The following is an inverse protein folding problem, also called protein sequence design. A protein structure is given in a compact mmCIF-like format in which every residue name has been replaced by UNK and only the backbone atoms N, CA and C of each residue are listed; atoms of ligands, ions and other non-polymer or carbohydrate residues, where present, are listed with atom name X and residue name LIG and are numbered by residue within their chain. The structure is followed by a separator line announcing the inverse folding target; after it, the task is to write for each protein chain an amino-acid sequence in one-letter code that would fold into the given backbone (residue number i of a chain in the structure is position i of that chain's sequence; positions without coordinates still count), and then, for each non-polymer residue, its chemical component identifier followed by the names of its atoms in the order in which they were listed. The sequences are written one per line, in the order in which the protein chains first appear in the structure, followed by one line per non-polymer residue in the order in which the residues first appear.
data_IF_034953433547
#
_entry.id   IF_034953433547
#
_cell.length_a   1.000
_cell.length_b   1.000
_cell.length_c   1.000
_cell.angle_alpha   90.00
_cell.angle_beta   90.00
_cell.angle_gamma   90.00
#
_symmetry.space_group_name_H-M   'P 1'
#
loop_
_entity.id
_entity.type
_entity.pdbx_description
1 polymer ?
#
# COMPACT_ATOMS: atom_id res chain seq x y z
N UNK A 1 14.25 10.91 -33.89
CA UNK A 1 14.00 10.23 -32.58
C UNK A 1 15.20 10.70 -31.61
N UNK A 2 14.48 11.70 -30.75
CA UNK A 2 15.80 11.65 -29.11
C UNK A 2 16.22 10.92 -29.07
N UNK A 3 17.55 10.11 -28.80
CA UNK A 3 17.95 9.19 -27.65
C UNK A 3 17.37 9.78 -26.74
N UNK A 4 16.49 9.29 -25.74
CA UNK A 4 16.19 9.60 -23.99
C UNK A 4 17.51 8.82 -23.59
N UNK A 5 18.54 9.79 -22.95
CA UNK A 5 19.71 8.89 -21.97
C UNK A 5 19.07 8.51 -20.90
N UNK A 6 19.22 7.05 -20.64
CA UNK A 6 18.28 6.37 -19.46
C UNK A 6 18.84 6.63 -18.32
N UNK A 7 18.82 7.31 -17.12
CA UNK A 7 19.11 7.65 -15.73
C UNK A 7 19.29 6.27 -14.67
N UNK A 8 20.42 6.12 -14.22
CA UNK A 8 21.82 5.21 -13.68
C UNK A 8 21.23 5.40 -12.29
N UNK A 9 20.65 4.19 -12.14
CA UNK A 9 20.24 3.48 -10.46
C UNK A 9 20.73 2.46 -9.93
N UNK A 10 21.50 3.11 -8.66
CA UNK A 10 22.34 2.06 -7.91
C UNK A 10 21.72 1.34 -6.76
N UNK A 11 21.06 0.61 -6.25
CA UNK A 11 21.16 -0.15 -5.15
C UNK A 11 22.18 -0.64 -4.18
N UNK A 12 22.00 -0.18 -3.49
CA UNK A 12 23.33 -0.69 -2.12
C UNK A 12 22.89 -1.47 -0.60
N UNK A 13 23.33 -2.46 -0.51
CA UNK A 13 23.30 -3.37 0.53
C UNK A 13 24.01 -3.76 0.99
N UNK A 14 24.13 -4.28 2.48
CA UNK A 14 25.34 -4.66 3.11
C UNK A 14 26.25 -6.08 2.12
N UNK A 15 25.44 -7.26 2.29
CA UNK A 15 25.75 -8.09 1.17
C UNK A 15 25.63 -8.61 -0.34
N UNK A 16 25.06 -7.58 -0.93
CA UNK A 16 24.75 -7.78 -2.46
C UNK A 16 23.97 -9.43 -2.77
N UNK A 17 23.17 -9.64 -1.36
CA UNK A 17 22.77 -10.90 -1.68
C UNK A 17 21.22 -11.48 -1.85
N UNK A 18 20.99 -10.46 -1.46
CA UNK A 18 19.06 -10.49 -1.12
C UNK A 18 18.24 -8.70 -1.65
N UNK A 19 18.05 -8.02 -0.78
CA UNK A 19 17.49 -7.11 -0.89
C UNK A 19 18.12 -6.08 -2.43
N UNK A 20 19.25 -5.75 -2.75
CA UNK A 20 19.67 -5.07 -3.80
C UNK A 20 19.05 -6.13 -4.97
N UNK A 21 19.64 -6.73 -4.76
CA UNK A 21 19.46 -7.94 -6.15
C UNK A 21 17.99 -8.55 -6.63
N UNK A 22 16.72 -7.92 -5.36
CA UNK A 22 15.92 -7.80 -6.15
C UNK A 22 14.91 -6.69 -6.25
N UNK A 23 15.47 -5.72 -5.70
CA UNK A 23 15.44 -4.32 -6.35
C UNK A 23 15.71 -4.10 -7.69
N UNK A 24 17.22 -4.22 -8.12
CA UNK A 24 17.66 -4.50 -9.41
C UNK A 24 16.62 -4.84 -10.25
N UNK A 25 16.44 -6.35 -9.89
CA UNK A 25 15.22 -7.54 -11.42
C UNK A 25 14.03 -6.19 -11.12
N UNK A 26 13.25 -5.76 -9.66
CA UNK A 26 12.21 -5.35 -9.89
C UNK A 26 12.40 -3.87 -11.04
N UNK A 27 13.29 -3.06 -10.52
CA UNK A 27 13.73 -2.28 -11.59
C UNK A 27 13.50 -2.06 -12.60
N UNK A 28 14.32 -3.08 -13.23
CA UNK A 28 14.78 -3.48 -14.41
C UNK A 28 13.39 -3.61 -14.68
N UNK A 29 12.43 -4.91 -14.78
CA UNK A 29 11.60 -4.97 -15.12
C UNK A 29 10.39 -4.58 -15.27
N UNK A 30 10.18 -3.57 -14.41
CA UNK A 30 8.83 -1.86 -14.43
C UNK A 30 9.18 -1.06 -15.28
N UNK A 31 10.79 -0.61 -15.01
CA UNK A 31 11.21 0.74 -16.34
C UNK A 31 12.47 0.66 -16.30
N UNK A 32 12.79 -0.50 -17.78
CA UNK A 32 14.22 -0.99 -18.28
C UNK A 32 14.41 0.40 -19.84
N UNK A 33 13.27 0.87 -20.07
CA UNK A 33 13.31 1.89 -21.01
C UNK A 33 13.65 3.22 -20.11
N UNK A 34 13.66 3.82 -19.17
CA UNK A 34 13.96 4.55 -18.37
C UNK A 34 15.05 4.63 -17.56
N UNK A 35 15.44 3.22 -16.78
CA UNK A 35 16.84 3.16 -16.11
C UNK A 35 17.52 2.16 -16.35
N UNK A 36 18.81 2.35 -16.32
CA UNK A 36 20.19 1.30 -16.53
C UNK A 36 20.38 1.10 -15.01
N UNK A 37 19.50 -0.01 -14.41
CA UNK A 37 19.73 -0.62 -13.01
C UNK A 37 20.91 -1.06 -12.51
N UNK A 38 21.51 -1.37 -11.52
CA UNK A 38 22.45 -1.54 -10.80
C UNK A 38 22.58 -1.98 -9.39
N UNK A 39 23.26 -3.07 -8.94
CA UNK A 39 23.34 -3.22 -7.23
C UNK A 39 24.46 -3.61 -7.13
N UNK A 40 24.92 -3.41 -5.80
CA UNK A 40 26.18 -3.73 -5.31
C UNK A 40 26.32 -4.01 -3.73
N UNK A 41 26.94 -4.64 -2.97
CA UNK A 41 27.22 -4.72 -1.62
C UNK A 41 28.96 -3.63 -1.09
N UNK A 42 28.59 -3.64 0.68
CA UNK A 42 29.66 -3.37 0.89
C UNK A 42 30.83 -4.54 1.06
N UNK A 43 30.34 -5.39 1.41
CA UNK A 43 30.86 -6.97 1.76
C UNK A 43 30.13 -7.87 1.13
N UNK A 44 30.70 -8.75 -0.41
CA UNK A 44 29.37 -9.30 -1.19
C UNK A 44 29.59 -10.56 -0.42
N UNK A 45 28.42 -11.12 -0.56
CA UNK A 45 28.01 -12.65 -0.30
C UNK A 45 27.15 -13.35 -1.48
N UNK A 46 27.65 -14.63 -1.50
CA UNK A 46 26.75 -14.79 -2.65
C UNK A 46 25.30 -14.87 -2.48
N UNK A 47 24.74 -14.85 -4.18
CA UNK A 47 23.71 -14.36 -3.99
C UNK A 47 22.36 -15.48 -3.17
N UNK A 48 21.52 -15.64 -2.22
CA UNK A 48 20.66 -16.11 -1.35
C UNK A 48 19.82 -16.83 -2.49
N UNK A 49 19.85 -18.05 -2.68
CA UNK A 49 18.79 -19.28 -3.45
C UNK A 49 17.18 -18.38 -3.24
N UNK A 50 16.84 -17.99 -1.86
CA UNK A 50 15.81 -17.70 -1.26
C UNK A 50 15.38 -16.73 -2.02
N UNK A 51 16.09 -15.31 -2.37
CA UNK A 51 15.74 -13.99 -3.52
C UNK A 51 15.51 -14.55 -4.70
N UNK A 52 16.20 -16.12 -5.28
CA UNK A 52 16.17 -16.17 -6.30
C UNK A 52 14.56 -16.60 -6.74
N UNK A 53 14.50 -17.58 -5.84
CA UNK A 53 13.04 -18.30 -5.64
C UNK A 53 11.86 -17.54 -5.50
N UNK A 54 12.01 -16.15 -4.51
CA UNK A 54 10.83 -15.36 -4.71
C UNK A 54 10.63 -14.53 -5.70
N UNK A 55 11.64 -14.39 -6.61
CA UNK A 55 11.88 -13.45 -8.07
C UNK A 55 11.20 -14.63 -8.84
N UNK A 56 11.51 -16.03 -8.60
CA UNK A 56 10.42 -16.28 -9.84
C UNK A 56 9.38 -17.12 -9.31
N UNK A 57 9.22 -16.97 -8.45
CA UNK A 57 7.48 -17.01 -7.73
C UNK A 57 7.08 -16.10 -8.21
N UNK A 58 7.37 -14.60 -8.20
CA UNK A 58 6.69 -13.42 -8.49
C UNK A 58 6.64 -13.03 -10.17
N UNK A 59 7.01 -14.44 -11.01
CA UNK A 59 7.04 -14.25 -12.06
C UNK A 59 8.49 -13.56 -13.21
N UNK A 60 9.16 -13.11 -12.19
CA UNK A 60 10.68 -12.20 -13.00
C UNK A 60 11.55 -12.97 -12.95
N UNK A 61 12.08 -12.61 -13.81
CA UNK A 61 13.74 -13.64 -14.80
C UNK A 61 14.48 -13.42 -13.64
N UNK A 62 15.35 -14.68 -12.99
CA UNK A 62 16.27 -14.44 -11.97
C UNK A 62 17.99 -14.93 -12.78
N UNK A 63 17.96 -15.17 -13.72
CA UNK A 63 19.05 -15.59 -14.30
C UNK A 63 20.31 -14.56 -14.27
N UNK A 64 21.36 -15.00 -14.26
CA UNK A 64 22.96 -14.12 -14.13
C UNK A 64 22.70 -13.09 -12.95
N UNK A 65 22.24 -13.13 -11.74
CA UNK A 65 22.43 -12.73 -11.26
C UNK A 65 23.81 -12.75 -10.53
N UNK A 66 24.44 -12.01 -10.18
CA UNK A 66 26.37 -11.94 -10.16
C UNK A 66 25.76 -10.94 -8.48
N UNK A 67 26.25 -11.00 -7.56
CA UNK A 67 26.98 -10.12 -6.39
C UNK A 67 28.20 -9.42 -7.13
N UNK A 68 28.29 -7.60 -6.53
CA UNK A 68 29.69 -6.98 -6.81
C UNK A 68 29.58 -6.08 -5.45
N UNK A 69 30.81 -5.65 -5.30
CA UNK A 69 31.40 -4.74 -4.43
C UNK A 69 30.99 -3.77 -4.90
N UNK A 70 30.78 -2.45 -3.99
CA UNK A 70 30.38 -1.41 -3.96
C UNK A 70 31.61 -0.51 -4.90
N UNK A 71 33.02 -1.07 -4.74
CA UNK A 71 34.50 -0.50 -5.06
C UNK A 71 34.52 -0.38 -6.85
N UNK A 72 33.32 -1.61 -8.03
CA UNK A 72 33.71 -1.95 -8.81
C UNK A 72 33.03 -0.78 -9.31
N UNK A 73 31.91 0.18 -9.15
CA UNK A 73 31.47 1.17 -9.39
C UNK A 73 32.27 2.60 -8.60
N UNK A 74 33.41 2.60 -8.54
CA UNK A 74 34.45 3.80 -7.73
C UNK A 74 34.34 4.86 -8.84
N UNK A 75 34.20 5.94 -8.84
CA UNK A 75 33.90 6.95 -10.01
C UNK A 75 33.46 7.00 -11.05
N UNK A 76 32.09 6.07 -10.63
CA UNK A 76 30.90 6.39 -11.69
C UNK A 76 29.80 6.89 -11.31
N UNK A 77 29.17 7.86 -11.68
CA UNK A 77 28.31 8.85 -11.69
C UNK A 77 26.76 8.12 -11.93
N UNK A 78 26.35 8.40 -10.60
CA UNK A 78 24.59 7.48 -10.70
C UNK A 78 23.24 8.85 -10.49
N UNK A 79 22.31 8.58 -11.05
CA UNK A 79 21.26 9.49 -11.09
C UNK A 79 20.71 9.71 -10.11
N UNK A 80 20.48 8.60 -9.18
CA UNK A 80 19.70 7.71 -7.81
C UNK A 80 20.93 7.07 -7.15
N UNK A 81 21.19 7.05 -6.08
CA UNK A 81 22.11 5.85 -5.28
C UNK A 81 20.73 5.48 -3.91
N UNK A 82 20.25 4.32 -4.12
CA UNK A 82 19.53 3.85 -2.29
C UNK A 82 20.02 3.01 -1.88
N UNK A 83 20.18 3.03 -0.65
CA UNK A 83 20.37 2.46 0.71
C UNK A 83 19.44 1.55 0.89
N UNK A 84 19.88 0.12 1.29
CA UNK A 84 18.42 -1.06 1.50
C UNK A 84 18.46 -1.13 3.15
N UNK A 85 19.09 -0.58 3.77
CA UNK A 85 19.54 -0.90 4.98
C UNK A 85 20.35 0.01 5.89
N UNK A 86 20.30 0.00 7.41
CA UNK A 86 20.83 1.23 8.07
C UNK A 86 22.74 0.82 8.13
N UNK A 87 23.16 -0.38 7.80
CA UNK A 87 24.80 -0.40 7.52
C UNK A 87 24.87 0.10 6.41
N UNK A 88 24.37 -0.28 5.16
CA UNK A 88 24.99 0.56 4.14
C UNK A 88 24.95 1.79 3.52
N UNK A 89 23.64 2.40 4.47
CA UNK A 89 23.62 3.60 4.74
C UNK A 89 24.16 4.77 5.40
N UNK A 90 24.79 4.25 6.61
CA UNK A 90 25.78 4.65 7.65
C UNK A 90 27.09 4.79 6.67
N UNK A 91 27.68 3.31 6.07
CA UNK A 91 28.98 3.12 5.47
C UNK A 91 29.05 3.48 4.35
N UNK A 92 28.01 4.19 3.13
CA UNK A 92 27.57 4.90 2.28
C UNK A 92 27.02 6.22 1.68
N UNK A 93 26.85 6.83 3.41
CA UNK A 93 26.63 8.31 3.72
C UNK A 93 27.18 9.20 2.23
N UNK A 94 26.60 9.58 1.63
CA UNK A 94 27.28 10.66 0.56
C UNK A 94 28.06 9.96 -0.38
N UNK A 95 27.48 9.23 -1.59
CA UNK A 95 28.34 8.20 -2.07
C UNK A 95 28.68 9.37 -3.20
N UNK A 96 30.02 9.34 -3.34
CA UNK A 96 30.60 10.35 -4.20
C UNK A 96 29.68 10.21 -5.83
N UNK A 97 29.24 11.26 -6.67
CA UNK A 97 28.98 11.36 -7.64
C UNK A 97 27.45 10.43 -8.06
N UNK A 98 26.61 10.60 -6.68
CA UNK A 98 25.16 10.77 -6.34
C UNK A 98 24.41 11.60 -6.74
N UNK A 99 23.71 11.74 -7.43
CA UNK A 99 22.70 12.99 -8.33
C UNK A 99 21.57 13.09 -7.16
N UNK A 100 20.72 11.99 -6.26
CA UNK A 100 19.86 11.89 -5.23
C UNK A 100 20.29 10.67 -4.87
N UNK A 101 20.46 10.88 -3.39
CA UNK A 101 20.00 9.59 -2.50
C UNK A 101 19.03 9.21 -1.34
N UNK A 102 18.74 8.30 -1.47
CA UNK A 102 17.99 7.72 -0.52
C UNK A 102 18.19 6.51 0.14
N UNK A 103 17.90 6.82 1.55
CA UNK A 103 17.80 5.59 2.74
C UNK A 103 17.01 4.95 2.48
N UNK A 104 16.65 3.81 2.22
CA UNK A 104 15.32 2.90 2.31
C UNK A 104 15.89 1.90 3.52
N UNK A 105 14.94 1.70 4.66
CA UNK A 105 15.19 0.74 5.39
C UNK A 105 14.38 -0.37 5.42
N UNK A 106 14.85 -1.85 4.82
CA UNK A 106 14.13 -2.95 4.61
C UNK A 106 14.70 -4.05 5.59
N UNK A 107 13.81 -4.72 6.44
CA UNK A 107 14.44 -5.75 7.17
C UNK A 107 14.76 -6.60 6.75
N UNK A 108 16.20 -7.35 7.02
CA UNK A 108 16.76 -8.09 7.06
C UNK A 108 15.93 -9.34 6.13
N UNK A 109 15.82 -9.51 5.00
CA UNK A 109 15.08 -11.33 4.65
C UNK A 109 15.20 -12.67 5.29
N UNK A 110 16.83 -12.91 5.72
CA UNK A 110 17.56 -13.56 6.43
C UNK A 110 17.30 -14.03 7.25
N UNK A 111 16.86 -13.03 8.70
CA UNK A 111 16.32 -12.77 9.84
C UNK A 111 15.13 -12.47 10.25
N UNK A 112 14.56 -12.19 9.72
CA UNK A 112 12.92 -11.68 9.32
C UNK A 112 12.22 -12.94 10.06
N UNK A 113 11.26 -12.67 11.27
CA UNK A 113 10.69 -13.72 11.70
C UNK A 113 9.26 -13.32 11.13
N UNK A 114 9.13 -14.07 10.23
CA UNK A 114 7.63 -14.28 9.56
C UNK A 114 8.16 -15.60 8.28
N UNK A 115 6.56 -16.50 8.23
CA UNK A 115 6.41 -17.39 7.08
C UNK A 115 7.20 -16.99 6.26
N UNK A 116 7.35 -16.04 5.10
CA UNK A 116 7.52 -15.95 4.14
C UNK A 116 8.52 -14.38 3.89
N UNK A 117 9.63 -14.41 4.91
CA UNK A 117 10.57 -13.55 4.55
C UNK A 117 11.20 -13.09 3.32
N UNK A 118 11.30 -13.58 2.42
CA UNK A 118 11.84 -12.84 1.09
C UNK A 118 10.68 -11.94 0.21
N UNK A 119 9.61 -13.01 0.16
CA UNK A 119 8.33 -12.51 -0.19
C UNK A 119 7.97 -11.35 0.09
N UNK A 120 7.41 -11.22 1.57
CA UNK A 120 7.47 -10.05 1.87
C UNK A 120 8.19 -8.87 1.77
N UNK A 121 9.61 -8.92 1.60
CA UNK A 121 10.30 -8.04 1.73
C UNK A 121 10.02 -7.65 0.12
N UNK A 122 10.65 -8.96 -0.69
CA UNK A 122 10.04 -8.32 -2.41
C UNK A 122 8.71 -7.66 -2.68
N UNK A 123 7.90 -8.04 -1.64
CA UNK A 123 6.86 -6.92 -2.28
C UNK A 123 6.56 -5.81 -1.53
N UNK A 124 7.37 -5.76 -0.21
CA UNK A 124 7.93 -3.97 0.36
C UNK A 124 8.68 -3.02 -0.69
N UNK A 125 9.59 -3.93 -1.21
CA UNK A 125 10.58 -3.37 -2.67
C UNK A 125 9.40 -2.76 -3.81
N UNK A 126 8.85 -4.00 -4.14
CA UNK A 126 8.06 -3.31 -5.24
C UNK A 126 6.89 -2.60 -5.01
N UNK A 127 6.28 -2.56 -3.85
CA UNK A 127 5.36 -0.69 -3.26
C UNK A 127 5.78 0.03 -3.54
N UNK A 128 7.23 0.23 -2.65
CA UNK A 128 8.42 1.35 -2.74
C UNK A 128 8.74 1.81 -3.73
N UNK A 129 9.38 0.94 -4.92
CA UNK A 129 9.78 1.34 -6.38
C UNK A 129 8.40 1.71 -7.46
N UNK A 130 7.30 1.30 -6.97
CA UNK A 130 6.12 2.00 -7.75
C UNK A 130 6.04 3.41 -7.14
N UNK A 131 5.88 3.53 -6.04
CA UNK A 131 5.94 5.39 -5.57
C UNK A 131 6.68 5.56 -6.26
N UNK A 132 8.05 5.17 -6.14
CA UNK A 132 9.52 5.82 -7.19
C UNK A 132 9.13 6.14 -7.90
N UNK A 133 8.82 5.53 -9.04
CA UNK A 133 8.26 5.74 -10.34
C UNK A 133 7.72 6.72 -10.77
N UNK A 134 6.37 6.09 -9.87
CA UNK A 134 5.29 7.35 -9.93
C UNK A 134 5.52 9.55 -9.50
N UNK A 135 6.52 8.85 -8.54
CA UNK A 135 7.43 10.42 -8.13
C UNK A 135 8.23 10.99 -9.01
N UNK A 136 8.70 10.09 -9.89
CA UNK A 136 9.86 10.39 -10.63
C UNK A 136 9.17 10.93 -12.27
N UNK A 137 8.05 10.25 -12.50
CA UNK A 137 7.31 10.33 -13.47
C UNK A 137 6.46 11.71 -13.65
N UNK A 138 6.23 12.49 -12.76
CA UNK A 138 5.61 13.44 -12.39
C UNK A 138 6.67 14.76 -11.89
N UNK A 139 6.89 15.95 -12.72
CA UNK A 139 7.23 16.73 -12.70
C UNK A 139 6.16 17.95 -11.50
N UNK A 140 6.79 17.98 -10.17
CA UNK A 140 5.47 18.44 -9.30
C UNK A 140 5.66 19.70 -9.71
N UNK A 141 4.71 19.88 -10.66
CA UNK A 141 4.37 21.54 -10.89
C UNK A 141 3.53 22.07 -9.65
N UNK A 142 4.04 22.10 -8.89
CA UNK A 142 3.51 23.15 -7.57
C UNK A 142 3.11 24.17 -8.22
N UNK A 143 1.76 24.20 -8.32
CA UNK A 143 0.41 24.72 -8.08
C UNK A 143 0.51 25.74 -7.20
N UNK A 144 0.75 26.98 -7.75
CA UNK A 144 0.70 27.56 -6.48
C UNK A 144 -0.37 28.36 -6.89
N UNK A 145 -1.54 28.56 -5.66
CA UNK A 145 -2.74 28.69 -5.79
C UNK A 145 -2.98 30.10 -6.29
N UNK A 146 -3.36 30.52 -7.16
CA UNK A 146 -3.85 31.91 -7.68
C UNK A 146 -4.37 31.67 -9.93
N UNK A 147 -4.73 31.01 -10.11
CA UNK A 147 -5.92 31.91 -11.24
C UNK A 147 -6.81 30.41 -11.90
N UNK A 148 -8.20 31.08 -11.55
CA UNK A 148 -9.06 30.41 -12.47
C UNK A 148 -8.73 30.60 -13.63
N UNK A 149 -8.97 29.45 -14.37
CA UNK A 149 -10.00 29.80 -15.72
C UNK A 149 -9.71 27.81 -16.20
N UNK A 150 -11.39 28.04 -16.94
CA UNK A 150 -11.72 27.21 -17.43
C UNK A 150 -10.58 26.09 -18.26
N UNK A 151 -10.56 24.74 -18.35
CA UNK A 151 -10.07 23.86 -19.66
C UNK A 151 -10.45 22.63 -19.93
N UNK A 152 -11.15 22.44 -20.67
CA UNK A 152 -11.98 21.44 -21.37
C UNK A 152 -11.87 20.31 -20.17
N UNK A 153 -12.96 19.19 -19.55
CA UNK A 153 -13.33 17.84 -19.20
C UNK A 153 -13.19 17.05 -20.23
N UNK A 154 -12.12 16.12 -20.55
CA UNK A 154 -12.38 15.33 -21.31
C UNK A 154 -10.75 14.28 -20.53
N UNK A 155 -11.01 13.23 -19.63
CA UNK A 155 -10.33 12.32 -19.11
C UNK A 155 -9.84 12.28 -17.66
N UNK A 156 -10.70 11.30 -16.84
CA UNK A 156 -10.48 10.98 -15.47
C UNK A 156 -11.55 10.86 -14.34
N UNK A 157 -12.31 10.34 -14.40
CA UNK A 157 -13.36 10.25 -13.48
C UNK A 157 -12.56 9.29 -12.54
N UNK A 158 -11.20 9.98 -12.03
CA UNK A 158 -10.79 9.42 -10.35
C UNK A 158 -11.07 10.06 -9.13
N UNK A 159 -12.55 10.20 -8.77
CA UNK A 159 -12.84 10.65 -7.81
C UNK A 159 -11.77 11.00 -6.85
N UNK A 160 -12.23 12.30 -6.67
CA UNK A 160 -10.91 12.53 -5.49
C UNK A 160 -10.98 12.36 -4.10
N UNK A 161 -11.06 11.22 -3.96
CA UNK A 161 -10.78 10.54 -2.81
C UNK A 161 -10.07 10.74 -1.80
N UNK A 162 -10.27 11.60 -0.68
CA UNK A 162 -9.19 12.19 -0.10
C UNK A 162 -8.66 11.00 1.17
N UNK A 163 -7.35 10.42 1.49
CA UNK A 163 -6.74 9.95 1.94
C UNK A 163 -6.71 10.35 3.67
N UNK A 164 -6.60 11.21 4.22
CA UNK A 164 -7.05 11.75 5.33
C UNK A 164 -8.01 11.94 5.35
N UNK A 165 -9.33 12.03 4.91
CA UNK A 165 -10.58 12.16 5.27
C UNK A 165 -10.94 10.71 5.56
N UNK A 166 -10.28 9.90 4.32
CA UNK A 166 -10.44 8.06 5.04
C UNK A 166 -9.95 8.07 6.42
N UNK A 167 -8.46 8.20 6.44
CA UNK A 167 -7.57 7.79 7.59
C UNK A 167 -8.19 8.33 9.20
N UNK A 168 -9.06 9.66 9.12
CA UNK A 168 -9.68 10.50 9.89
C UNK A 168 -11.26 9.46 11.06
N UNK A 169 -11.76 8.93 9.38
CA UNK A 169 -12.73 8.47 9.18
C UNK A 169 -12.68 6.87 10.30
N UNK A 170 -11.17 6.41 10.25
CA UNK A 170 -10.83 5.00 11.07
C UNK A 170 -10.77 5.80 12.54
N UNK A 171 -10.42 6.70 13.31
CA UNK A 171 -9.65 7.05 13.98
C UNK A 171 -10.84 6.58 15.45
N UNK A 172 -12.01 6.33 15.17
CA UNK A 172 -12.84 6.23 15.89
C UNK A 172 -13.54 4.62 16.42
N UNK A 173 -13.46 4.20 17.62
CA UNK A 173 -13.59 2.77 17.62
C UNK A 173 -15.14 2.24 16.60
N UNK A 174 -16.26 3.05 17.11
CA UNK A 174 -17.16 2.81 16.45
C UNK A 174 -17.37 3.27 15.31
N UNK A 175 -16.57 3.79 14.77
CA UNK A 175 -16.52 3.72 12.74
C UNK A 175 -15.94 2.62 12.67
N UNK A 176 -14.74 2.57 13.57
CA UNK A 176 -13.59 1.30 12.79
C UNK A 176 -14.69 -0.49 13.22
N UNK A 177 -15.48 -0.33 14.25
CA UNK A 177 -16.09 -1.56 14.35
C UNK A 177 -17.21 -1.94 13.10
N UNK A 178 -17.73 -0.31 13.18
CA UNK A 178 -18.89 -0.53 12.23
C UNK A 178 -17.90 -0.99 10.84
N UNK A 179 -17.19 -0.60 10.32
CA UNK A 179 -16.35 -0.63 8.83
C UNK A 179 -15.97 -2.36 8.92
N UNK A 180 -15.61 -2.67 9.94
CA UNK A 180 -15.56 -4.38 10.17
C UNK A 180 -16.32 -5.46 10.14
N UNK A 181 -17.68 -4.85 10.61
CA UNK A 181 -18.63 -5.80 10.21
C UNK A 181 -19.41 -5.31 9.07
N UNK A 182 -19.75 -4.62 8.35
CA UNK A 182 -19.96 -4.00 7.33
C UNK A 182 -18.83 -4.85 6.05
N UNK A 183 -18.14 -4.98 6.02
CA UNK A 183 -16.91 -5.98 5.60
C UNK A 183 -17.13 -7.34 5.58
N UNK A 184 -17.71 -8.03 7.04
CA UNK A 184 -17.98 -9.24 6.88
C UNK A 184 -19.11 -9.68 6.59
N UNK A 185 -20.50 -8.84 7.33
CA UNK A 185 -21.78 -9.01 6.56
C UNK A 185 -22.24 -8.84 5.41
N UNK A 186 -21.61 -7.45 4.84
CA UNK A 186 -21.93 -7.11 3.23
C UNK A 186 -22.85 -5.78 4.13
N UNK A 187 -24.17 -5.95 4.32
CA UNK A 187 -24.57 -4.73 4.87
C UNK A 187 -25.00 -4.86 5.80
N UNK A 188 -25.29 -3.76 6.81
CA UNK A 188 -26.17 -3.88 8.09
C UNK A 188 -27.28 -2.27 8.40
N UNK A 189 -27.97 -2.83 9.01
CA UNK A 189 -28.92 -1.34 8.82
C UNK A 189 -28.26 -0.98 10.85
N UNK A 190 -28.99 0.23 10.66
CA UNK A 190 -29.08 0.93 12.01
C UNK A 190 -29.13 0.50 13.42
N UNK A 191 -30.44 -0.28 13.80
CA UNK A 191 -30.29 -1.64 14.47
C UNK A 191 -29.60 -2.01 14.44
N UNK A 192 -29.24 -2.73 13.66
CA UNK A 192 -28.43 -4.12 13.54
C UNK A 192 -26.77 -3.71 14.20
N UNK A 193 -26.38 -1.82 13.77
CA UNK A 193 -25.03 -1.92 14.01
C UNK A 193 -25.53 -1.20 15.39
N UNK A 194 -26.75 -0.65 16.45
CA UNK A 194 -26.95 -0.67 17.78
C UNK A 194 -26.68 -1.94 18.40
N UNK A 195 -27.27 -2.58 18.40
CA UNK A 195 -27.35 -4.29 18.57
C UNK A 195 -26.06 -4.21 18.67
N UNK A 196 -25.25 -4.26 17.66
CA UNK A 196 -23.67 -5.30 17.84
C UNK A 196 -22.91 -4.52 18.04
N UNK A 197 -22.89 -3.15 18.75
CA UNK A 197 -22.13 -1.86 19.23
C UNK A 197 -22.10 -1.55 20.44
N UNK A 198 -23.64 -2.63 20.86
CA UNK A 198 -24.23 -2.36 22.08
C UNK A 198 -24.36 -0.62 22.47
N UNK A 199 -24.81 -0.05 21.86
CA UNK A 199 -24.88 1.72 21.94
C UNK A 199 -26.40 1.47 21.59
N UNK A 200 -26.98 2.17 22.94
CA UNK A 200 -28.24 2.52 22.96
C UNK A 200 -28.69 3.49 22.56
N UNK A 201 -27.72 4.36 22.40
CA UNK A 201 -27.87 6.08 21.70
C UNK A 201 -27.99 5.88 19.90
N UNK A 202 -28.98 5.66 19.35
CA UNK A 202 -29.18 5.70 17.91
C UNK A 202 -28.59 7.35 17.86
N UNK A 203 -29.02 8.24 17.92
CA UNK A 203 -28.06 9.36 17.09
C UNK A 203 -26.75 9.66 16.99
N UNK A 204 -25.61 8.90 18.43
CA UNK A 204 -25.08 8.66 18.28
C UNK A 204 -24.23 7.29 17.08
N UNK A 205 -24.85 6.18 16.92
CA UNK A 205 -24.57 5.70 15.91
C UNK A 205 -24.55 6.43 14.67
N UNK A 206 -25.94 6.73 14.15
CA UNK A 206 -26.62 8.11 12.93
C UNK A 206 -25.30 9.03 12.76
N UNK A 207 -24.99 9.18 13.80
CA UNK A 207 -23.68 10.35 13.44
C UNK A 207 -22.46 10.04 13.13
N UNK A 208 -21.92 8.97 13.27
CA UNK A 208 -20.88 7.85 12.68
C UNK A 208 -20.94 7.60 11.82
N UNK A 209 -22.15 6.74 11.28
CA UNK A 209 -22.47 6.75 9.69
C UNK A 209 -23.03 7.86 9.10
N UNK A 210 -23.07 8.96 9.42
CA UNK A 210 -23.33 10.33 8.41
C UNK A 210 -21.64 10.74 8.39
N UNK A 211 -20.53 10.89 8.96
CA UNK A 211 -18.77 10.46 8.98
C UNK A 211 -18.83 9.56 7.85
N UNK A 212 -18.91 8.56 7.93
CA UNK A 212 -18.44 7.52 7.02
C UNK A 212 -19.22 8.11 5.89
N UNK A 213 -20.35 8.26 5.59
CA UNK A 213 -20.99 8.51 4.56
C UNK A 213 -20.44 9.84 3.86
N UNK A 214 -19.99 11.00 4.85
CA UNK A 214 -19.49 12.43 4.40
C UNK A 214 -18.16 11.83 3.65
N UNK A 215 -17.29 11.23 4.07
CA UNK A 215 -15.79 10.50 3.75
C UNK A 215 -15.99 9.76 2.68
N UNK A 216 -16.88 9.37 2.14
CA UNK A 216 -17.21 8.58 1.11
C UNK A 216 -17.01 7.41 1.38
N UNK A 217 -16.50 6.64 2.17
CA UNK A 217 -16.13 5.24 2.75
C UNK A 217 -17.05 4.23 2.66
N UNK A 218 -18.67 4.77 3.33
CA UNK A 218 -19.93 3.92 3.03
C UNK A 218 -20.84 4.68 2.09
N UNK A 219 -21.78 3.71 1.63
CA UNK A 219 -23.13 4.21 1.05
C UNK A 219 -24.34 3.68 1.79
N UNK A 220 -25.32 3.83 1.51
CA UNK A 220 -26.49 3.45 1.82
C UNK A 220 -27.79 3.48 0.79
N UNK A 221 -28.50 2.35 1.20
CA UNK A 221 -30.01 2.18 0.48
C UNK A 221 -31.44 2.09 1.76
N UNK A 222 -32.09 2.54 0.96
CA UNK A 222 -33.28 2.88 1.44
C UNK A 222 -34.04 1.24 1.05
N UNK A 223 -34.87 0.57 1.52
CA UNK A 223 -35.62 -0.80 1.18
C UNK A 223 -36.57 -0.41 2.53
N UNK A 224 -37.59 -0.37 2.04
CA UNK A 224 -39.50 0.16 2.59
C UNK A 224 -38.72 0.94 4.16
N UNK A 225 -39.27 0.58 5.37
CA UNK A 225 -38.53 1.63 6.49
C UNK A 225 -36.99 1.77 6.60
N UNK A 226 -36.63 0.27 6.19
CA UNK A 226 -35.02 0.19 6.80
C UNK A 226 -33.97 1.20 5.39
N UNK A 227 -33.21 1.44 6.07
CA UNK A 227 -31.99 1.75 5.90
C UNK A 227 -30.88 1.49 6.16
N UNK A 228 -30.11 0.68 5.34
CA UNK A 228 -28.91 -0.06 5.02
C UNK A 228 -27.60 0.37 4.63
N UNK A 229 -26.56 -0.03 5.30
CA UNK A 229 -25.21 0.83 5.19
C UNK A 229 -24.25 -0.41 4.74
N UNK A 230 -23.81 -0.18 3.16
CA UNK A 230 -22.09 -0.82 2.95
C UNK A 230 -21.59 -0.43 2.51
N UNK A 231 -19.98 -1.08 2.74
CA UNK A 231 -18.81 -0.05 2.36
C UNK A 231 -19.45 0.56 0.73
N UNK A 232 -18.57 1.55 0.59
CA UNK A 232 -18.90 1.98 -0.94
C UNK A 232 -18.21 0.96 -2.16
N UNK A 233 -18.87 0.49 -2.91
CA UNK A 233 -18.48 -0.02 -3.80
C UNK A 233 -17.22 0.71 -4.86
N UNK A 234 -17.33 1.80 -4.93
CA UNK A 234 -16.48 2.64 -5.31
C UNK A 234 -15.55 3.17 -4.89
N UNK A 235 -14.86 2.74 -3.87
CA UNK A 235 -13.42 2.91 -2.77
C UNK A 235 -12.29 2.72 -3.82
N UNK A 236 -11.69 3.43 -3.85
CA UNK A 236 -10.33 3.22 -4.48
C UNK A 236 -9.62 1.65 -3.81
N UNK A 237 -9.00 1.03 -4.90
CA UNK A 237 -8.35 -0.43 -4.10
C UNK A 237 -7.73 -0.69 -3.06
N UNK A 238 -6.58 0.79 -2.81
CA UNK A 238 -5.80 0.85 -1.57
C UNK A 238 -6.51 1.07 -0.36
N UNK A 239 -7.61 1.96 -0.50
CA UNK A 239 -8.69 1.80 0.92
C UNK A 239 -9.46 0.76 1.42
N UNK A 240 -9.92 -0.15 0.19
CA UNK A 240 -10.49 -1.53 0.35
C UNK A 240 -10.12 -2.12 0.70
N UNK A 241 -8.09 -2.76 0.46
CA UNK A 241 -7.07 -3.21 1.11
C UNK A 241 -7.07 -2.92 2.63
N UNK A 242 -7.21 -1.68 2.51
CA UNK A 242 -7.12 -1.06 4.09
C UNK A 242 -8.13 -1.61 5.41
N UNK A 243 -9.35 -1.83 4.46
CA UNK A 243 -10.19 -2.17 5.57
C UNK A 243 -10.48 -3.77 5.34
N UNK A 244 -10.11 -4.35 4.42
CA UNK A 244 -9.90 -5.86 4.64
C UNK A 244 -8.81 -6.65 5.26
N UNK A 245 -7.74 -5.35 5.23
CA UNK A 245 -6.38 -6.66 5.82
C UNK A 245 -6.42 -5.95 7.41
N UNK A 246 -7.14 -4.68 7.95
CA UNK A 246 -7.23 -4.19 9.13
C UNK A 246 -8.83 -5.51 9.77
N UNK A 247 -9.58 -5.65 9.42
CA UNK A 247 -10.39 -6.69 9.67
C UNK A 247 -9.98 -8.08 9.31
N UNK A 248 -9.02 -8.56 8.50
CA UNK A 248 -8.76 -9.73 9.00
C UNK A 248 -7.52 -9.83 9.72
N UNK A 249 -6.83 -9.32 10.29
CA UNK A 249 -5.88 -9.04 11.26
C UNK A 249 -6.43 -9.04 12.66
N UNK A 250 -7.79 -8.47 13.06
CA UNK A 250 -8.08 -7.81 13.85
C UNK A 250 -9.15 -8.58 14.55
N UNK A 251 -9.79 -9.60 13.83
CA UNK A 251 -11.01 -10.35 14.39
C UNK A 251 -11.04 -10.13 15.56
N UNK A 252 -10.01 -10.28 16.54
CA UNK A 252 -11.14 -10.15 18.30
C UNK A 252 -11.23 -9.19 18.41
N UNK A 253 -11.16 -8.45 18.09
CA UNK A 253 -11.93 -6.77 18.14
C UNK A 253 -13.38 -6.58 17.76
N UNK A 254 -13.78 -7.45 17.27
CA UNK A 254 -15.27 -7.37 17.09
C UNK A 254 -16.29 -9.03 17.48
N UNK A 255 -15.77 -9.80 17.90
CA UNK A 255 -15.96 -10.96 18.16
C UNK A 255 -17.41 -10.68 18.82
N UNK A 256 -17.37 -9.94 20.09
CA UNK A 256 -17.96 -9.96 20.94
C UNK A 256 -19.40 -9.35 19.99
N UNK A 257 -19.46 -8.27 18.97
CA UNK A 257 -20.16 -7.60 18.21
C UNK A 257 -20.71 -8.64 17.49
N UNK A 258 -19.98 -9.46 16.10
CA UNK A 258 -20.59 -10.45 15.44
C UNK A 258 -21.31 -11.19 16.15
N UNK A 259 -21.20 -12.27 17.63
CA UNK A 259 -21.83 -13.02 18.45
C UNK A 259 -23.24 -12.00 18.87
N UNK A 260 -23.27 -11.06 18.64
CA UNK A 260 -24.23 -9.95 19.65
C UNK A 260 -25.41 -9.92 17.77
N UNK A 261 -24.65 -10.01 16.94
CA UNK A 261 -25.67 -9.84 15.88
C UNK A 261 -26.56 -11.49 15.34
N UNK A 262 -25.57 -12.38 15.23
CA UNK A 262 -25.87 -13.83 15.16
C UNK A 262 -27.05 -14.50 16.27
N UNK A 263 -27.08 -13.78 17.56
CA UNK A 263 -28.35 -13.80 18.60
C UNK A 263 -29.34 -12.86 18.33
N UNK A 264 -29.04 -12.09 17.41
CA UNK A 264 -30.69 -10.98 17.41
C UNK A 264 -31.64 -11.20 16.83
N UNK A 265 -32.63 -11.34 17.37
CA UNK A 265 -33.74 -12.06 17.47
C UNK A 265 -34.60 -11.67 16.42
N UNK A 266 -34.88 -10.72 16.30
CA UNK A 266 -35.51 -9.07 15.41
C UNK A 266 -34.67 -8.87 14.35
N UNK A 267 -34.05 -9.81 13.71
CA UNK A 267 -32.82 -8.89 12.20
C UNK A 267 -33.70 -9.18 11.18
N UNK A 268 -33.97 -7.56 10.41
CA UNK A 268 -34.49 -8.05 9.32
C UNK A 268 -34.06 -8.91 8.25
N UNK A 269 -35.33 -9.73 7.77
CA UNK A 269 -35.25 -10.46 6.58
C UNK A 269 -34.70 -10.20 5.18
N UNK A 270 -33.09 -9.75 4.96
CA UNK A 270 -32.75 -9.70 4.03
C UNK A 270 -33.25 -10.52 2.34
N UNK A 271 -33.58 -11.65 2.75
CA UNK A 271 -34.36 -13.05 2.34
C UNK A 271 -35.03 -12.62 0.95
N UNK A 272 -35.65 -11.53 1.36
CA UNK A 272 -37.46 -11.15 1.01
C UNK A 272 -36.89 -10.05 0.50
N UNK A 273 -35.52 -9.56 0.18
CA UNK A 273 -35.16 -8.39 -1.01
C UNK A 273 -34.40 -8.88 -2.53
N UNK A 274 -34.59 -10.20 -3.17
CA UNK A 274 -34.41 -10.66 -4.57
C UNK A 274 -35.69 -10.70 -5.10
N UNK A 275 -36.36 -9.94 -5.37
CA UNK A 275 -37.48 -10.25 -6.48
C UNK A 275 -37.07 -8.82 -7.35
#
# INVERSE_FOLDING_TARGET
MKDVTKQKVLFLCTGNSARSQMAEVLLRHKASNKFDVYSAGIHPEDVDVRAIDALRKFGLDAQGLVSKNVKVFEGQIFDYVITLCDKANSECRGYPGAGKQFAWDFPDPKIRPCSNPFSTTLNELNNRLSMFLLVEEKPIKLVNSAQTHSVDEESSHLDNFEPISFYKSLTDEIRLKTLMLLHYHGELCVCELMEALEEESQPKVSRNLAVLKKSKVITDRKHGQWVFYRINPDLPLWAKSVIAQTSESNVPLVNNELQRLDNMKNRPDKASFCK
#
